data_IF_274809514765
#
_entry.id   IF_274809514765
#
_cell.length_a   1.000
_cell.length_b   1.000
_cell.length_c   1.000
_cell.angle_alpha   90.00
_cell.angle_beta   90.00
_cell.angle_gamma   90.00
#
_symmetry.space_group_name_H-M   'P 1'
#
loop_
_entity.id
_entity.type
_entity.pdbx_description
1 polymer ?
#
# COMPACT_ATOMS: atom_id res chain seq x y z
N UNK A 1 13.67 6.07 -11.48
CA UNK A 1 12.82 7.14 -11.93
C UNK A 1 11.32 6.30 -11.24
N UNK A 2 10.62 6.18 -10.25
CA UNK A 2 9.56 6.21 -10.69
C UNK A 2 8.70 7.02 -11.22
N UNK A 3 8.10 6.73 -12.25
CA UNK A 3 6.74 7.30 -13.00
C UNK A 3 5.55 7.30 -12.17
N UNK A 4 4.71 8.56 -11.87
CA UNK A 4 3.72 8.05 -11.55
C UNK A 4 2.70 7.49 -12.51
N UNK A 5 2.81 5.76 -11.83
CA UNK A 5 1.75 5.33 -12.89
C UNK A 5 0.35 5.76 -13.02
N UNK A 6 -0.11 6.27 -14.64
CA UNK A 6 -1.52 6.67 -14.28
C UNK A 6 -2.78 6.57 -13.61
N UNK A 7 -2.32 5.16 -12.85
CA UNK A 7 -3.55 4.41 -11.67
C UNK A 7 -2.73 4.16 -10.17
N UNK A 8 -1.99 5.14 -10.01
CA UNK A 8 -1.96 5.98 -8.82
C UNK A 8 -3.19 6.44 -7.66
N UNK A 9 -3.83 5.71 -6.80
CA UNK A 9 -4.90 6.32 -5.51
C UNK A 9 -3.82 6.79 -4.41
N UNK A 10 -3.95 8.27 -4.71
CA UNK A 10 -3.41 8.45 -2.85
C UNK A 10 -4.48 8.54 -1.70
N UNK A 11 -4.04 8.64 -0.96
CA UNK A 11 -5.09 8.55 0.46
C UNK A 11 -4.35 9.41 1.47
N UNK A 12 -5.14 10.41 2.07
CA UNK A 12 -5.12 10.98 3.33
C UNK A 12 -5.50 10.10 4.45
N UNK A 13 -4.80 9.32 5.08
CA UNK A 13 -5.68 8.39 6.23
C UNK A 13 -6.46 9.54 7.40
N UNK A 14 -5.78 10.76 7.40
CA UNK A 14 -6.13 11.54 8.37
C UNK A 14 -7.76 11.88 8.24
N UNK A 15 -8.07 12.13 7.07
CA UNK A 15 -9.36 12.08 6.56
C UNK A 15 -10.32 11.06 6.71
N UNK A 16 -10.21 9.78 7.03
CA UNK A 16 -10.67 8.71 7.19
C UNK A 16 -10.83 8.58 8.63
N UNK A 17 -12.11 8.24 9.12
CA UNK A 17 -11.98 7.71 10.79
C UNK A 17 -11.48 7.00 11.58
N UNK A 18 -10.50 7.10 12.24
CA UNK A 18 -9.93 6.35 12.76
C UNK A 18 -10.34 4.68 13.22
N UNK A 19 -11.68 4.57 13.41
CA UNK A 19 -12.43 3.35 13.80
C UNK A 19 -12.62 2.33 12.20
N UNK A 20 -12.31 3.27 11.23
CA UNK A 20 -12.99 2.35 9.78
C UNK A 20 -11.45 2.79 9.41
N UNK A 21 -10.70 3.72 9.06
CA UNK A 21 -9.47 3.63 8.08
C UNK A 21 -8.69 2.20 7.92
N UNK A 22 -8.10 1.34 8.91
CA UNK A 22 -7.93 -0.09 8.87
C UNK A 22 -8.69 -0.64 7.67
N UNK A 23 -10.14 -1.02 7.70
CA UNK A 23 -10.87 -1.71 7.07
C UNK A 23 -10.77 -1.11 5.74
N UNK A 24 -10.72 0.08 5.44
CA UNK A 24 -11.50 0.94 4.20
C UNK A 24 -9.75 0.53 3.75
N UNK A 25 -8.55 0.97 4.02
CA UNK A 25 -7.05 0.85 3.60
C UNK A 25 -7.09 -0.66 3.19
N UNK A 26 -7.38 -1.91 4.06
CA UNK A 26 -6.93 -3.24 3.53
C UNK A 26 -8.25 -3.69 2.47
N UNK A 27 -9.64 -3.18 2.92
CA UNK A 27 -10.48 -3.33 1.58
C UNK A 27 -10.23 -3.00 0.04
N UNK A 28 -9.56 -1.55 0.43
CA UNK A 28 -8.65 -0.86 -1.62
C UNK A 28 -7.92 -1.81 -1.15
N UNK A 29 -6.81 -1.87 -0.92
CA UNK A 29 -5.63 -3.02 -1.18
C UNK A 29 -5.71 -4.25 -1.95
N UNK A 30 -6.82 -4.53 -0.98
CA UNK A 30 -7.73 -6.01 -1.83
C UNK A 30 -7.72 -6.26 -3.38
N UNK A 31 -8.40 -4.90 -3.67
CA UNK A 31 -9.62 -4.32 -4.77
C UNK A 31 -7.94 -3.90 -5.71
N UNK A 32 -6.69 -3.59 -5.27
CA UNK A 32 -5.41 -3.25 -6.33
C UNK A 32 -5.47 -4.32 -7.39
N UNK A 33 -6.01 -3.46 -8.43
CA UNK A 33 -5.03 -4.50 -9.70
C UNK A 33 -3.34 -4.68 -9.50
N UNK A 34 -3.36 -5.78 -10.53
CA UNK A 34 -0.93 -5.99 -10.82
C UNK A 34 -0.59 -4.35 -10.46
N UNK A 35 -1.41 -3.47 -11.75
CA UNK A 35 -0.58 -2.56 -12.49
C UNK A 35 -1.08 -1.02 -11.52
N UNK A 36 -1.74 -1.56 -10.65
CA UNK A 36 -2.51 -0.01 -9.51
C UNK A 36 -1.61 -0.27 -8.15
N UNK A 37 -1.39 0.75 -8.08
CA UNK A 37 -0.92 1.61 -6.64
C UNK A 37 -1.64 2.30 -6.03
N UNK A 38 -1.63 2.00 -4.54
CA UNK A 38 -2.12 2.32 -3.42
C UNK A 38 -1.26 3.52 -2.56
N UNK A 39 -1.21 4.65 -2.46
CA UNK A 39 -0.14 5.40 -1.70
C UNK A 39 -0.99 6.15 -0.34
N UNK A 40 -0.61 5.96 0.73
CA UNK A 40 -1.17 6.63 1.75
C UNK A 40 -0.22 7.70 2.33
N UNK A 41 -1.14 8.47 2.67
CA UNK A 41 -0.36 9.59 3.99
C UNK A 41 -0.98 9.54 5.15
N UNK A 42 0.11 9.41 6.31
CA UNK A 42 -0.63 9.29 7.54
C UNK A 42 0.37 9.85 8.53
N UNK A 43 0.15 10.89 9.46
CA UNK A 43 0.90 11.52 10.44
C UNK A 43 1.91 10.59 11.34
N UNK A 44 1.76 9.38 11.32
CA UNK A 44 2.59 8.70 12.23
C UNK A 44 3.14 7.25 11.31
N UNK A 45 4.34 6.52 12.15
CA UNK A 45 4.59 5.23 11.22
C UNK A 45 3.54 4.39 10.94
N UNK A 46 3.56 3.73 9.47
CA UNK A 46 2.20 2.74 9.88
C UNK A 46 2.58 1.43 9.99
N UNK A 47 3.85 0.68 10.80
CA UNK A 47 4.02 -0.47 11.14
C UNK A 47 3.00 -1.06 11.35
N UNK A 48 2.10 -0.96 12.30
CA UNK A 48 1.31 -2.14 12.49
C UNK A 48 0.37 -2.71 11.38
N UNK A 49 -0.04 -1.85 10.06
CA UNK A 49 -0.76 -1.72 9.05
C UNK A 49 0.14 -2.56 8.46
N UNK A 50 1.55 -2.77 7.95
CA UNK A 50 2.54 -3.38 7.46
C UNK A 50 2.68 -4.83 7.64
N UNK A 51 2.01 -5.11 8.89
CA UNK A 51 2.73 -6.27 9.54
C UNK A 51 1.21 -7.02 9.35
N UNK A 52 0.26 -6.46 9.52
CA UNK A 52 -1.01 -7.46 9.33
C UNK A 52 -1.17 -7.44 7.55
N UNK A 53 -0.90 -6.76 6.95
CA UNK A 53 -0.65 -6.76 5.39
C UNK A 53 0.25 -8.01 4.86
N UNK A 54 1.50 -7.71 5.79
CA UNK A 54 2.41 -8.80 5.10
C UNK A 54 2.09 -10.30 5.69
N UNK A 55 1.59 -10.26 6.72
CA UNK A 55 0.83 -11.38 7.62
C UNK A 55 -0.29 -12.00 6.33
N UNK A 56 -0.73 -11.09 5.91
CA UNK A 56 -2.47 -11.99 5.28
C UNK A 56 -1.81 -11.83 3.81
N UNK A 57 -0.62 -11.03 3.33
CA UNK A 57 -0.84 -11.24 1.66
C UNK A 57 0.99 -11.68 1.12
N UNK A 58 1.92 -11.98 2.45
CA UNK A 58 3.11 -12.29 2.30
C UNK A 58 3.97 -11.37 1.74
N UNK A 59 4.60 -12.35 0.48
CA UNK A 59 5.40 -11.70 -0.81
C UNK A 59 4.96 -10.64 -1.86
N UNK A 60 3.24 -11.10 -1.73
CA UNK A 60 2.77 -10.67 -2.75
C UNK A 60 2.54 -8.64 -2.08
N UNK A 61 2.36 -8.68 -0.71
CA UNK A 61 2.19 -7.05 0.07
C UNK A 61 4.00 -6.48 -0.48
N UNK A 62 3.50 -5.67 -1.44
CA UNK A 62 4.86 -4.59 -1.90
C UNK A 62 4.55 -3.44 -1.24
N UNK A 63 5.40 -3.47 0.08
CA UNK A 63 5.63 -2.08 0.94
C UNK A 63 6.67 -1.32 0.48
N UNK A 64 6.48 -0.04 -0.01
CA UNK A 64 7.41 0.91 -0.38
C UNK A 64 7.37 2.32 0.46
N UNK A 65 8.43 2.75 1.42
CA UNK A 65 8.01 3.92 2.03
C UNK A 65 8.73 5.60 0.77
N UNK A 66 7.92 5.86 0.84
CA UNK A 66 8.10 7.20 0.03
C UNK A 66 8.97 8.75 0.94
N UNK A 67 8.10 8.57 2.16
CA UNK A 67 8.08 9.56 3.07
C UNK A 67 8.09 9.57 4.28
N UNK A 68 9.22 9.29 5.39
CA UNK A 68 9.49 8.91 6.41
C UNK A 68 9.62 10.20 7.36
N UNK A 69 8.50 10.62 7.64
CA UNK A 69 8.45 11.60 8.78
C UNK A 69 9.75 12.82 8.84
N UNK A 70 9.53 13.73 10.29
CA UNK A 70 8.29 13.57 11.73
C UNK A 70 7.21 14.27 10.87
N UNK A 71 6.89 14.51 10.15
CA UNK A 71 5.57 15.76 9.89
C UNK A 71 4.77 14.22 9.04
N UNK A 72 5.20 13.79 8.03
CA UNK A 72 4.29 12.98 7.36
C UNK A 72 4.96 11.94 7.01
N UNK A 73 3.77 10.55 6.84
CA UNK A 73 4.43 9.35 6.30
C UNK A 73 3.66 9.05 5.04
N UNK A 74 4.50 8.63 4.12
CA UNK A 74 3.86 8.45 2.99
C UNK A 74 4.32 7.60 2.35
N UNK A 75 3.59 6.23 2.03
CA UNK A 75 4.13 4.95 1.71
C UNK A 75 3.15 4.50 0.81
N UNK A 76 3.51 3.39 -0.60
CA UNK A 76 2.87 3.41 -1.04
C UNK A 76 2.69 1.31 -1.33
N UNK A 77 1.89 1.27 -1.71
CA UNK A 77 1.51 -0.08 -1.83
C UNK A 77 1.29 -0.84 -2.89
N UNK A 78 1.82 -1.71 -3.13
CA UNK A 78 1.30 -2.16 -4.27
C UNK A 78 0.73 -4.00 -4.01
N UNK A 79 -0.12 -4.59 -4.71
CA UNK A 79 -0.38 -6.20 -4.48
C UNK A 79 -0.11 -6.85 -5.44
N UNK A 80 1.29 -7.08 -5.69
CA UNK A 80 2.08 -8.06 -6.74
C UNK A 80 1.40 -9.22 -7.18
N UNK A 81 1.25 -9.95 -8.38
CA UNK A 81 0.56 -11.12 -8.86
C UNK A 81 0.98 -11.70 -7.64
N UNK A 82 0.59 -13.14 -7.24
CA UNK A 82 1.24 -14.64 -7.18
C UNK A 82 1.89 -15.00 -7.77
N UNK A 83 3.84 -15.06 -7.48
CA UNK A 83 4.56 -15.71 -8.19
C UNK A 83 3.99 -16.93 -8.99
N UNK A 84 4.30 -16.91 -10.23
CA UNK A 84 3.89 -18.34 -11.24
C UNK A 84 5.17 -18.11 -11.64
N UNK A 85 5.61 -18.91 -11.32
CA UNK A 85 7.14 -19.20 -12.07
C UNK A 85 6.21 -19.56 -13.82
N UNK A 86 6.76 -18.08 -14.98
CA UNK A 86 6.56 -18.49 -16.01
C UNK A 86 7.13 -16.75 -16.47
N UNK A 87 8.16 -15.99 -16.75
CA UNK A 87 8.64 -16.37 -18.16
C UNK A 87 10.11 -17.22 -18.00
N UNK A 88 10.29 -18.40 -18.12
CA UNK A 88 11.89 -18.98 -19.44
C UNK A 88 10.59 -19.08 -20.30
N UNK A 89 10.85 -18.03 -21.60
CA UNK A 89 10.80 -18.55 -23.15
C UNK A 89 11.29 -17.46 -23.85
#
# INVERSE_FOLDING_TARGET
MTEPNADERVINVADIDPKYRHAILFRLFEHLASDQSLQIVVDHDPRRLRLQLEAQHGSRCNWSYLERGPDFWRVRLRLLPPEGKEASR
#
